data_IF_612330141089
#
_entry.id   IF_612330141089
#
_cell.length_a   1.000
_cell.length_b   1.000
_cell.length_c   1.000
_cell.angle_alpha   90.00
_cell.angle_beta   90.00
_cell.angle_gamma   90.00
#
_symmetry.space_group_name_H-M   'P 1'
#
loop_
_entity.id
_entity.type
_entity.pdbx_description
1 polymer ?
#
# COMPACT_ATOMS: atom_id res chain seq x y z
N UNK A 1 2.61 9.11 -7.37
CA UNK A 1 3.79 7.99 -6.93
C UNK A 1 2.78 6.47 -7.07
N UNK A 2 2.34 6.01 -6.45
CA UNK A 2 1.07 4.81 -6.76
C UNK A 2 1.11 4.69 -7.86
N UNK A 3 0.84 5.34 -8.65
CA UNK A 3 0.48 4.55 -10.19
C UNK A 3 1.52 4.46 -11.22
N UNK A 4 3.04 5.08 -10.72
CA UNK A 4 3.85 5.68 -11.37
C UNK A 4 3.49 6.41 -12.69
N UNK A 5 2.73 7.35 -12.37
CA UNK A 5 2.82 8.68 -13.35
C UNK A 5 3.67 9.33 -13.01
N UNK A 6 4.24 9.57 -11.79
CA UNK A 6 5.02 10.78 -11.66
C UNK A 6 6.72 9.90 -11.48
N UNK A 7 6.95 8.92 -10.82
CA UNK A 7 8.58 8.31 -10.84
C UNK A 7 8.01 6.95 -11.72
N UNK A 8 8.75 6.35 -12.75
CA UNK A 8 8.58 4.78 -13.16
C UNK A 8 9.29 4.03 -12.45
N UNK A 9 9.93 4.11 -11.54
CA UNK A 9 11.07 3.43 -10.42
C UNK A 9 10.07 3.01 -9.49
N UNK A 10 8.80 3.81 -9.29
CA UNK A 10 7.99 3.44 -7.84
C UNK A 10 6.89 3.13 -8.45
N UNK A 11 6.28 2.10 -8.40
CA UNK A 11 5.34 1.31 -9.51
C UNK A 11 4.34 0.22 -8.71
N UNK A 12 3.52 0.63 -7.55
CA UNK A 12 2.67 0.07 -6.72
C UNK A 12 1.65 -0.65 -7.73
N UNK A 13 1.08 0.61 -8.48
CA UNK A 13 0.08 -0.07 -9.46
C UNK A 13 0.44 -1.52 -10.66
N UNK A 14 1.81 -1.93 -10.66
CA UNK A 14 2.24 -2.94 -11.45
C UNK A 14 2.14 -4.09 -10.55
N UNK A 15 1.48 -4.43 -9.60
CA UNK A 15 1.21 -5.92 -8.72
C UNK A 15 -0.14 -5.37 -8.44
N UNK A 16 -0.69 -3.84 -7.40
CA UNK A 16 -2.00 -4.12 -6.93
C UNK A 16 -3.00 -3.05 -8.04
N UNK A 17 -2.48 -3.14 -9.22
CA UNK A 17 -3.29 -2.23 -10.32
C UNK A 17 -3.70 -0.79 -9.55
N UNK A 18 -4.34 -0.10 -10.85
CA UNK A 18 -4.78 1.38 -10.30
C UNK A 18 -6.20 1.04 -9.46
N UNK A 19 -7.12 0.14 -9.41
CA UNK A 19 -8.10 0.44 -9.19
C UNK A 19 -8.17 -1.02 -7.67
N UNK A 20 -6.87 -1.05 -7.44
CA UNK A 20 -6.48 -1.46 -5.66
C UNK A 20 -6.80 -3.37 -6.00
N UNK A 21 -6.91 -3.67 -7.27
CA UNK A 21 -7.30 -5.19 -7.44
C UNK A 21 -5.85 -6.01 -7.79
N UNK A 22 -5.27 -6.96 -7.24
CA UNK A 22 -4.08 -7.27 -7.40
C UNK A 22 -4.18 -8.30 -8.58
N UNK A 23 -3.06 -7.73 -9.25
CA UNK A 23 -2.49 -8.67 -10.42
C UNK A 23 -1.89 -9.99 -10.69
N UNK A 24 -0.94 -9.97 -9.46
CA UNK A 24 0.65 -10.79 -9.01
C UNK A 24 -0.14 -11.77 -8.13
N UNK A 25 0.06 -12.94 -8.05
CA UNK A 25 0.52 -14.17 -7.49
C UNK A 25 0.53 -13.71 -6.03
N UNK A 26 0.00 -13.29 -5.14
CA UNK A 26 0.41 -13.67 -3.41
C UNK A 26 0.24 -11.82 -3.08
N UNK A 27 0.04 -11.00 -4.14
CA UNK A 27 -0.32 -9.29 -3.76
C UNK A 27 -1.95 -9.63 -3.40
N UNK A 28 -1.59 -8.66 -2.30
CA UNK A 28 -3.25 -8.49 -1.65
C UNK A 28 -4.19 -7.81 -2.15
N UNK A 29 -5.44 -8.01 -1.84
CA UNK A 29 -6.31 -7.41 -2.89
C UNK A 29 -6.56 -5.93 -1.36
N UNK A 30 -5.99 -5.18 -2.05
CA UNK A 30 -6.71 -3.38 -1.24
C UNK A 30 -8.19 -3.25 -1.14
N UNK A 31 -8.87 -3.52 -1.82
CA UNK A 31 -10.27 -3.27 -1.83
C UNK A 31 -11.10 -4.04 -0.53
N UNK A 32 -10.51 -5.29 -0.57
CA UNK A 32 -10.99 -6.03 0.59
C UNK A 32 -10.53 -5.56 2.38
N UNK A 33 -11.28 -5.08 3.08
CA UNK A 33 -10.99 -4.26 4.20
C UNK A 33 -10.43 -5.53 5.06
N UNK A 34 -11.00 -6.92 5.21
CA UNK A 34 -10.26 -7.61 5.99
C UNK A 34 -8.44 -8.07 5.69
N UNK A 35 -7.89 -7.03 4.60
CA UNK A 35 -6.84 -7.16 3.85
C UNK A 35 -5.63 -5.63 4.54
N UNK A 36 -6.44 -4.75 5.03
CA UNK A 36 -6.11 -3.98 4.91
C UNK A 36 -6.16 -3.18 6.66
N UNK A 37 -7.45 -4.08 7.75
CA UNK A 37 -7.59 -3.66 8.91
C UNK A 37 -6.95 -4.57 9.56
N UNK A 38 -6.44 -5.91 9.37
CA UNK A 38 -5.87 -6.71 9.80
C UNK A 38 -4.20 -6.54 10.13
N UNK A 39 -3.41 -5.38 10.02
CA UNK A 39 -2.34 -4.99 10.26
C UNK A 39 -2.04 -3.42 10.69
N UNK A 40 -1.59 -2.95 11.79
CA UNK A 40 -1.29 -1.73 12.02
C UNK A 40 -0.89 -0.96 11.13
N UNK A 41 -0.67 0.50 10.91
CA UNK A 41 -0.22 1.70 10.25
C UNK A 41 1.18 1.65 10.06
N UNK A 42 1.62 1.56 11.53
CA UNK A 42 3.55 0.82 11.09
C UNK A 42 3.76 -0.02 10.99
N UNK A 43 2.93 -1.25 10.62
CA UNK A 43 3.23 -2.75 10.05
C UNK A 43 3.84 -2.00 8.08
N UNK A 44 2.48 -1.73 7.63
CA UNK A 44 1.97 -1.03 6.74
C UNK A 44 3.05 0.37 6.19
N UNK A 45 3.91 1.13 7.14
CA UNK A 45 5.32 1.65 6.69
C UNK A 45 6.23 1.19 6.66
N UNK A 46 6.39 -0.01 7.63
CA UNK A 46 7.67 -0.98 7.22
C UNK A 46 7.30 -1.88 6.22
N UNK A 47 6.59 -2.36 5.78
CA UNK A 47 6.54 -2.78 4.68
C UNK A 47 6.65 -2.01 3.07
N UNK A 48 5.95 -0.33 3.51
CA UNK A 48 6.81 0.23 2.00
C UNK A 48 8.40 0.48 2.31
N UNK A 49 8.34 1.20 3.26
CA UNK A 49 10.01 1.61 3.89
C UNK A 49 11.03 0.49 3.45
N UNK A 50 10.87 -0.48 4.04
CA UNK A 50 11.80 -1.40 4.39
C UNK A 50 11.74 -2.53 3.16
N UNK A 51 10.30 -2.82 2.56
CA UNK A 51 10.63 -3.99 1.90
C UNK A 51 9.85 -5.24 2.68
N UNK A 52 9.23 -6.16 1.89
CA UNK A 52 9.20 -7.48 2.73
C UNK A 52 9.41 -8.82 1.88
N UNK A 53 9.72 -9.61 2.33
CA UNK A 53 10.09 -10.91 0.87
C UNK A 53 9.57 -11.72 0.46
N UNK A 54 8.17 -11.90 1.75
CA UNK A 54 6.92 -12.91 1.30
C UNK A 54 5.93 -12.33 2.20
N UNK A 55 4.22 -11.50 1.25
CA UNK A 55 4.72 -11.66 -0.49
C UNK A 55 5.93 -10.58 -0.58
N UNK A 56 6.25 -10.99 -1.89
CA UNK A 56 7.90 -9.60 -2.38
C UNK A 56 7.15 -8.82 -2.74
N UNK A 57 7.52 -7.43 -1.53
CA UNK A 57 7.55 -5.68 -1.96
C UNK A 57 8.92 -5.46 -2.02
N UNK A 58 9.24 -4.37 -2.67
CA UNK A 58 10.59 -3.51 -2.61
C UNK A 58 10.66 -2.59 -1.94
N UNK A 59 11.95 -2.34 -1.32
CA UNK A 59 12.13 -1.44 -0.27
C UNK A 59 12.22 0.10 -0.92
N UNK A 60 11.24 1.16 -0.74
CA UNK A 60 11.09 2.49 -1.13
C UNK A 60 11.48 3.27 -0.59
N UNK A 61 12.34 3.46 0.89
CA UNK A 61 12.82 4.33 1.78
C UNK A 61 13.92 5.36 1.07
N UNK A 62 14.23 4.86 -0.16
CA UNK A 62 15.32 5.54 -0.62
C UNK A 62 15.02 6.13 -1.88
N UNK A 63 13.73 6.06 -2.33
CA UNK A 63 12.81 7.07 -3.44
C UNK A 63 11.85 7.68 -2.93
N UNK A 64 11.47 7.51 -1.37
CA UNK A 64 10.22 8.14 -1.07
C UNK A 64 10.73 8.64 -0.29
N UNK A 65 10.50 10.07 0.53
CA UNK A 65 9.96 10.37 1.99
C UNK A 65 9.54 9.54 2.60
N UNK A 66 9.31 9.76 4.12
CA UNK A 66 8.96 9.59 4.73
C UNK A 66 7.03 9.68 4.92
N UNK A 67 7.09 11.54 4.76
CA UNK A 67 5.16 11.81 4.73
C UNK A 67 4.98 11.18 2.79
N UNK A 68 5.83 10.99 1.80
CA UNK A 68 5.19 10.08 0.83
C UNK A 68 4.68 8.81 0.86
N UNK A 69 5.57 8.36 1.47
CA UNK A 69 5.10 6.86 2.28
C UNK A 69 3.80 6.95 2.72
N UNK A 70 3.46 7.36 3.82
CA UNK A 70 2.68 7.73 4.29
C UNK A 70 1.35 8.05 3.68
N UNK A 71 1.77 8.96 2.58
CA UNK A 71 0.57 9.66 1.29
C UNK A 71 -0.11 7.97 0.62
N UNK A 72 1.28 7.29 0.28
CA UNK A 72 0.82 6.00 -0.28
C UNK A 72 0.23 5.09 0.50
N UNK A 73 0.26 5.02 1.69
CA UNK A 73 -0.69 4.39 2.54
C UNK A 73 -1.88 4.91 2.51
N UNK A 74 -2.37 6.12 3.38
CA UNK A 74 -3.20 6.39 3.14
C UNK A 74 -4.23 6.51 1.38
N UNK A 75 -3.85 6.59 0.58
CA UNK A 75 -4.21 6.17 -0.75
C UNK A 75 -4.42 4.81 -0.86
N UNK A 76 -4.20 4.02 -0.52
CA UNK A 76 -3.78 2.60 -0.93
C UNK A 76 -5.45 2.04 0.03
N UNK A 77 -5.52 2.55 1.10
CA UNK A 77 -6.70 2.18 1.95
C UNK A 77 -8.09 2.68 1.67
N UNK A 78 -7.55 3.75 0.62
CA UNK A 78 -9.09 4.60 0.43
C UNK A 78 -10.07 3.70 -0.89
N UNK A 79 -8.97 2.12 -1.11
CA UNK A 79 -9.86 1.42 -1.56
C UNK A 79 -10.84 0.53 -1.16
N UNK A 80 -10.78 0.81 0.46
CA UNK A 80 -11.36 -0.26 0.59
C UNK A 80 -12.42 0.49 2.30
N UNK A 81 -12.05 2.00 1.42
CA UNK A 81 -13.12 2.92 2.65
C UNK A 81 -13.81 3.46 1.76
N UNK A 82 -14.32 3.33 0.72
CA UNK A 82 -14.93 3.49 0.18
C UNK A 82 -14.88 5.08 -0.77
N UNK A 83 -13.59 5.36 -1.08
CA UNK A 83 -12.48 6.45 -1.27
C UNK A 83 -12.04 7.69 -0.57
N UNK A 84 -12.47 7.29 0.96
CA UNK A 84 -11.79 8.00 1.84
C UNK A 84 -11.19 7.42 2.27
N UNK A 85 -9.74 8.83 3.18
CA UNK A 85 -8.66 8.48 3.48
C UNK A 85 -8.97 7.42 4.63
N UNK A 86 -8.43 6.61 4.90
CA UNK A 86 -8.48 5.62 6.26
C UNK A 86 -8.29 6.44 7.33
N UNK A 87 -8.72 6.49 8.46
CA UNK A 87 -8.20 6.86 9.77
C UNK A 87 -7.47 5.55 10.46
N UNK A 88 -7.68 4.29 10.17
CA UNK A 88 -6.68 3.00 10.25
C UNK A 88 -7.61 2.83 11.76
N UNK A 89 -8.50 3.46 12.28
CA UNK A 89 -8.98 3.04 13.78
C UNK A 89 -9.82 2.13 13.63
N UNK A 90 -10.38 1.19 12.57
CA UNK A 90 -10.36 0.19 12.19
C UNK A 90 -9.48 -1.13 12.34
N UNK A 91 -8.40 -0.85 12.96
CA UNK A 91 -7.63 -1.96 13.07
C UNK A 91 -7.52 -3.07 14.08
N UNK A 92 -7.47 -4.62 13.57
CA UNK A 92 -7.99 -5.45 13.83
C UNK A 92 -7.12 -6.78 13.61
N UNK A 93 -6.27 -7.11 14.55
CA UNK A 93 -4.98 -8.24 14.49
C UNK A 93 -5.55 -9.08 14.46
#
# INVERSE_FOLDING_TARGET
MYRGEFNTDITCASCHRKNGKPVKKGARDLRDPKNTTRYSDSYWFWCVSEGVSKPKIKAWKRLLSEQQIWQVIAYQHMYSHDGKPSEHSDYEP
#
